data_IF_239178317420
#
_entry.id   IF_239178317420
#
_cell.length_a   1.000
_cell.length_b   1.000
_cell.length_c   1.000
_cell.angle_alpha   90.00
_cell.angle_beta   90.00
_cell.angle_gamma   90.00
#
_symmetry.space_group_name_H-M   'P 1'
#
loop_
_entity.id
_entity.type
_entity.pdbx_description
1 polymer ?
#
# COMPACT_ATOMS: atom_id res chain seq x y z
N UNK A 1 -34.43 -30.74 -28.66
CA UNK A 1 -34.19 -29.72 -28.00
C UNK A 1 -34.09 -29.74 -26.49
N UNK A 2 -34.27 -31.47 -26.04
CA UNK A 2 -34.03 -31.56 -24.61
C UNK A 2 -32.32 -31.66 -24.28
N UNK A 3 -31.47 -32.00 -24.95
CA UNK A 3 -30.19 -32.31 -25.15
C UNK A 3 -29.13 -30.88 -25.16
N UNK A 4 -29.75 -30.29 -26.45
CA UNK A 4 -28.56 -28.65 -26.07
C UNK A 4 -28.82 -27.84 -24.92
N UNK A 5 -30.52 -27.94 -24.32
CA UNK A 5 -30.90 -27.23 -23.05
C UNK A 5 -29.86 -28.06 -21.71
N UNK A 6 -29.76 -28.86 -21.62
CA UNK A 6 -28.90 -29.95 -20.77
C UNK A 6 -27.26 -29.18 -20.81
N UNK A 7 -26.50 -29.64 -21.93
CA UNK A 7 -25.70 -29.25 -22.36
C UNK A 7 -25.22 -27.04 -22.36
N UNK A 8 -25.45 -26.78 -22.19
CA UNK A 8 -25.66 -25.56 -21.68
C UNK A 8 -25.92 -24.67 -20.40
N UNK A 9 -26.77 -25.73 -19.79
CA UNK A 9 -27.10 -25.60 -18.53
C UNK A 9 -25.93 -26.03 -17.44
N UNK A 10 -25.53 -27.23 -18.06
CA UNK A 10 -24.06 -28.07 -17.66
C UNK A 10 -22.58 -27.00 -17.96
N UNK A 11 -22.80 -26.33 -19.30
CA UNK A 11 -21.71 -25.56 -19.42
C UNK A 11 -21.87 -24.30 -18.31
N UNK A 12 -22.99 -23.81 -18.12
CA UNK A 12 -23.40 -22.49 -17.03
C UNK A 12 -22.95 -23.16 -15.65
N UNK A 13 -23.25 -23.94 -15.14
CA UNK A 13 -23.11 -25.05 -13.97
C UNK A 13 -21.52 -24.91 -13.70
N UNK A 14 -20.50 -24.84 -14.24
CA UNK A 14 -19.16 -25.05 -14.54
C UNK A 14 -18.01 -23.57 -14.35
N UNK A 15 -18.81 -22.28 -15.69
CA UNK A 15 -18.65 -21.29 -16.41
C UNK A 15 -18.68 -20.02 -14.72
N UNK A 16 -20.27 -20.29 -14.25
CA UNK A 16 -20.38 -18.71 -13.67
C UNK A 16 -19.18 -19.11 -12.40
N UNK A 17 -19.12 -20.49 -11.68
CA UNK A 17 -18.76 -20.14 -10.10
C UNK A 17 -16.89 -20.38 -10.73
N UNK A 18 -16.52 -20.35 -11.97
CA UNK A 18 -15.17 -20.30 -12.38
C UNK A 18 -14.53 -18.54 -12.32
N UNK A 19 -16.27 -18.12 -13.22
CA UNK A 19 -15.88 -16.63 -13.28
C UNK A 19 -15.98 -16.03 -11.54
N UNK A 20 -16.47 -16.15 -10.83
CA UNK A 20 -16.35 -15.84 -9.63
C UNK A 20 -15.58 -15.88 -8.56
N UNK A 21 -15.08 -17.35 -9.25
CA UNK A 21 -13.46 -17.64 -8.07
C UNK A 21 -12.28 -16.53 -8.85
N UNK A 22 -12.45 -16.82 -9.74
CA UNK A 22 -11.38 -15.35 -10.53
C UNK A 22 -11.87 -13.96 -9.92
N UNK A 23 -13.10 -13.31 -9.91
CA UNK A 23 -13.75 -12.76 -9.50
C UNK A 23 -12.74 -12.46 -7.94
N UNK A 24 -12.38 -13.07 -7.17
CA UNK A 24 -11.54 -12.93 -5.61
C UNK A 24 -10.70 -13.61 -5.90
N UNK A 25 -9.88 -13.03 -6.99
CA UNK A 25 -8.84 -13.52 -7.17
C UNK A 25 -7.84 -12.08 -6.75
N UNK A 26 -7.47 -12.10 -5.70
CA UNK A 26 -6.70 -10.72 -5.38
C UNK A 26 -5.35 -10.54 -5.96
N UNK A 27 -5.25 -9.50 -6.90
CA UNK A 27 -3.82 -9.55 -7.57
C UNK A 27 -3.07 -8.85 -6.30
N UNK A 28 -1.60 -9.21 -5.75
CA UNK A 28 -0.82 -8.54 -4.74
C UNK A 28 0.33 -7.85 -5.52
N UNK A 29 -0.13 -6.56 -5.67
CA UNK A 29 0.94 -5.95 -5.92
C UNK A 29 1.99 -5.14 -5.36
N UNK A 30 3.25 -5.38 -5.51
CA UNK A 30 3.87 -4.92 -4.33
C UNK A 30 3.85 -2.65 -4.18
N UNK A 31 3.80 -2.59 -3.19
CA UNK A 31 3.87 -1.47 -2.57
C UNK A 31 4.89 -0.33 -3.60
N UNK A 32 4.07 1.13 -3.77
CA UNK A 32 4.57 1.98 -4.33
C UNK A 32 4.89 2.72 -3.95
N UNK A 33 5.70 3.70 -3.89
CA UNK A 33 6.24 4.73 -2.45
C UNK A 33 6.64 6.17 -3.17
N UNK A 34 6.82 7.24 -2.46
CA UNK A 34 7.64 8.10 -3.19
C UNK A 34 9.06 8.38 -2.44
N UNK A 35 9.69 8.53 -4.05
CA UNK A 35 11.42 8.42 -3.48
C UNK A 35 11.38 9.24 -4.10
N UNK A 36 12.26 10.41 -2.92
CA UNK A 36 12.63 11.55 -3.50
C UNK A 36 13.49 12.70 -2.09
N UNK A 37 14.32 13.66 -2.56
CA UNK A 37 15.21 14.28 -1.70
C UNK A 37 14.82 15.53 -1.47
N UNK A 38 14.47 16.11 -0.46
CA UNK A 38 14.04 17.56 -0.29
C UNK A 38 15.03 19.00 -0.51
N UNK A 39 16.40 18.16 -0.46
CA UNK A 39 17.82 18.61 -0.42
C UNK A 39 18.23 18.76 -2.32
N UNK A 40 18.17 18.04 -3.36
CA UNK A 40 17.99 17.94 -4.11
C UNK A 40 17.16 18.29 -5.21
N UNK A 41 15.46 17.38 -4.46
CA UNK A 41 14.18 18.39 -5.56
C UNK A 41 13.46 19.29 -4.58
N UNK A 42 13.34 20.17 -4.64
CA UNK A 42 12.06 21.20 -3.68
C UNK A 42 10.64 20.71 -3.66
N UNK A 43 10.49 20.05 -4.63
CA UNK A 43 8.96 19.82 -4.95
C UNK A 43 8.70 18.44 -3.86
N UNK A 44 9.95 17.58 -3.31
CA UNK A 44 9.84 16.87 -1.89
C UNK A 44 9.61 17.36 -1.08
N UNK A 45 9.71 18.47 -0.60
CA UNK A 45 9.57 19.66 0.33
C UNK A 45 8.13 19.25 0.98
N UNK A 46 7.48 19.28 2.47
CA UNK A 46 6.85 19.75 3.44
C UNK A 46 6.38 21.29 3.13
N UNK A 47 4.91 21.32 2.92
CA UNK A 47 3.77 20.41 2.16
C UNK A 47 3.85 19.47 0.50
N UNK A 48 3.57 18.67 0.70
CA UNK A 48 3.64 17.59 -0.27
C UNK A 48 2.81 17.72 -1.30
N UNK A 49 2.93 18.59 -2.34
CA UNK A 49 2.02 17.64 -3.72
C UNK A 49 2.21 16.56 -4.58
N UNK A 50 1.26 15.52 -4.30
CA UNK A 50 1.31 13.96 -5.09
C UNK A 50 1.22 14.05 -6.18
N UNK A 51 0.81 14.73 -6.96
CA UNK A 51 0.87 15.15 -8.33
C UNK A 51 2.26 15.75 -8.98
N UNK A 52 3.33 15.97 -7.97
CA UNK A 52 4.53 16.80 -8.63
C UNK A 52 5.51 16.04 -8.92
N UNK A 53 5.93 14.60 -8.13
CA UNK A 53 6.81 13.77 -8.65
C UNK A 53 5.78 12.12 -8.98
N UNK A 54 6.46 11.52 -9.90
CA UNK A 54 5.75 10.10 -9.94
C UNK A 54 6.39 9.12 -8.93
N UNK A 55 5.04 7.91 -8.73
CA UNK A 55 5.26 6.97 -7.37
C UNK A 55 6.45 5.79 -8.09
N UNK A 56 7.08 5.16 -7.11
CA UNK A 56 8.16 4.42 -7.64
C UNK A 56 7.93 3.16 -7.03
N UNK A 57 8.09 1.71 -7.99
CA UNK A 57 7.50 0.31 -7.72
C UNK A 57 8.95 -0.26 -6.72
N UNK A 58 8.89 -0.30 -5.50
CA UNK A 58 9.49 -0.81 -4.37
C UNK A 58 10.43 -1.73 -4.47
N UNK A 59 10.02 -2.69 -5.22
CA UNK A 59 10.50 -4.11 -5.94
C UNK A 59 11.21 -3.67 -6.74
N UNK A 60 11.46 -2.41 -7.52
CA UNK A 60 13.20 -2.27 -8.37
C UNK A 60 14.01 -1.90 -7.32
N UNK A 61 13.75 -1.56 -6.11
CA UNK A 61 14.80 -0.87 -5.19
C UNK A 61 15.58 -2.10 -5.13
N UNK A 62 16.57 -1.94 -4.76
CA UNK A 62 18.22 -2.58 -3.69
C UNK A 62 18.21 -2.16 -2.61
N UNK A 63 18.66 -2.99 -1.33
CA UNK A 63 19.40 -2.52 -0.31
C UNK A 63 20.69 -2.07 -0.31
N UNK A 64 21.07 -0.79 -0.12
CA UNK A 64 22.26 0.27 -0.25
C UNK A 64 23.31 -1.12 0.36
N UNK A 65 23.18 -2.14 1.24
CA UNK A 65 24.29 -2.73 1.77
C UNK A 65 24.39 -4.45 1.62
N UNK A 66 25.64 -4.09 0.48
CA UNK A 66 25.73 -5.73 0.40
C UNK A 66 25.62 -6.91 1.52
N UNK A 67 24.50 -7.22 1.91
CA UNK A 67 24.58 -8.46 3.17
C UNK A 67 23.59 -8.96 4.07
N UNK A 68 22.71 -7.42 3.44
CA UNK A 68 21.50 -7.77 4.11
C UNK A 68 20.76 -8.97 2.86
N UNK A 69 20.08 -10.05 3.45
CA UNK A 69 19.64 -10.93 2.40
C UNK A 69 18.38 -10.54 2.09
N UNK A 70 17.96 -10.61 0.42
CA UNK A 70 17.27 -9.98 -0.01
C UNK A 70 15.77 -9.74 0.20
N UNK A 71 15.69 -8.83 1.14
CA UNK A 71 14.61 -8.11 1.78
C UNK A 71 13.80 -7.11 0.81
N UNK A 72 12.75 -7.79 0.20
CA UNK A 72 11.72 -6.47 -0.85
C UNK A 72 11.18 -5.78 0.28
N UNK A 73 11.29 -4.38 -0.28
CA UNK A 73 10.86 -3.48 0.90
C UNK A 73 9.23 -3.17 0.47
N UNK A 74 8.61 -3.58 1.58
CA UNK A 74 7.21 -3.90 1.87
C UNK A 74 6.49 -2.44 2.57
N UNK A 75 7.04 -1.54 2.73
CA UNK A 75 6.49 -0.55 3.25
C UNK A 75 7.10 1.27 2.68
N UNK A 76 6.34 2.08 3.23
CA UNK A 76 7.12 3.14 2.80
C UNK A 76 7.71 4.00 3.83
N UNK A 77 8.18 4.81 3.61
CA UNK A 77 9.27 5.66 4.82
C UNK A 77 9.06 7.22 4.62
N UNK A 78 8.82 7.94 5.83
CA UNK A 78 8.66 8.98 5.23
C UNK A 78 9.93 10.03 6.77
N UNK A 79 10.91 10.57 6.32
CA UNK A 79 11.75 11.05 7.34
C UNK A 79 11.73 12.78 7.40
N UNK A 80 11.79 13.56 8.09
CA UNK A 80 11.78 14.81 8.14
C UNK A 80 13.25 14.88 9.46
N UNK A 81 13.67 15.32 8.62
CA UNK A 81 15.35 16.07 9.53
C UNK A 81 15.35 17.25 9.68
N UNK A 82 15.79 18.06 10.65
CA UNK A 82 16.36 19.15 10.86
C UNK A 82 17.78 19.10 11.23
N UNK A 83 18.66 19.75 10.09
CA UNK A 83 20.41 19.54 10.17
C UNK A 83 20.76 20.54 10.12
N UNK A 84 21.26 21.62 11.23
CA UNK A 84 21.98 22.87 11.44
C UNK A 84 20.94 23.71 10.98
N UNK A 85 19.97 23.71 11.27
CA UNK A 85 18.89 24.79 11.31
C UNK A 85 17.62 24.58 10.20
N UNK A 86 18.42 23.81 9.16
CA UNK A 86 17.43 23.27 7.43
C UNK A 86 16.81 22.32 7.93
N UNK A 87 15.47 22.49 7.44
CA UNK A 87 14.68 21.50 7.38
C UNK A 87 14.77 20.38 6.10
N UNK A 88 14.59 19.09 6.24
CA UNK A 88 14.95 18.05 4.78
C UNK A 88 13.94 16.95 4.96
N UNK A 89 13.02 16.72 4.07
CA UNK A 89 12.09 15.81 4.33
C UNK A 89 12.65 14.87 2.88
N UNK A 90 13.14 13.53 3.73
CA UNK A 90 13.78 12.22 2.59
C UNK A 90 12.18 11.39 2.42
N UNK A 91 12.19 11.01 1.74
CA UNK A 91 10.59 9.85 1.20
C UNK A 91 11.75 8.47 0.37
N UNK A 92 10.87 7.55 0.95
CA UNK A 92 11.92 6.39 0.48
C UNK A 92 10.99 4.83 0.56
N UNK A 93 11.22 3.63 0.29
CA UNK A 93 10.62 2.59 0.38
C UNK A 93 11.35 1.83 1.58
N UNK A 94 10.73 1.32 2.71
CA UNK A 94 11.43 0.74 3.47
C UNK A 94 11.35 -0.60 3.49
N UNK A 95 12.79 -1.12 3.86
CA UNK A 95 13.08 -2.37 3.55
C UNK A 95 12.99 -3.39 5.37
N UNK A 96 13.30 -2.53 6.32
CA UNK A 96 12.94 -2.94 7.80
C UNK A 96 12.45 -2.04 8.37
N UNK A 97 11.75 -2.53 9.35
CA UNK A 97 10.67 -1.69 10.53
C UNK A 97 9.46 -2.83 10.61
N UNK A 98 8.40 -1.54 10.87
CA UNK A 98 7.20 -2.53 11.11
C UNK A 98 6.06 -0.75 11.03
N UNK A 99 4.93 -0.65 10.51
CA UNK A 99 4.31 0.39 10.56
C UNK A 99 3.90 0.62 11.64
N UNK A 100 4.01 1.86 11.40
CA UNK A 100 3.91 2.73 12.71
C UNK A 100 4.94 2.70 14.03
N UNK A 101 5.45 2.16 13.45
CA UNK A 101 6.90 2.04 14.35
C UNK A 101 7.04 1.00 15.34
N UNK A 102 6.11 0.10 14.86
CA UNK A 102 5.63 -0.81 15.74
C UNK A 102 4.25 -0.97 16.17
N UNK A 103 3.71 0.22 16.56
CA UNK A 103 2.45 0.13 16.74
C UNK A 103 1.18 -0.14 16.25
N UNK A 104 1.38 -0.21 14.76
CA UNK A 104 0.66 -0.58 13.33
C UNK A 104 -0.47 0.46 13.67
N UNK A 105 -0.18 1.86 14.05
CA UNK A 105 -0.95 3.24 13.92
C UNK A 105 0.01 4.17 13.10
N UNK A 106 0.04 4.03 11.67
CA UNK A 106 0.91 4.53 10.90
C UNK A 106 0.70 6.24 11.36
N UNK A 107 0.14 6.81 12.04
CA UNK A 107 0.13 7.69 12.19
C UNK A 107 1.41 8.40 13.41
N UNK A 108 1.57 7.05 14.34
CA UNK A 108 2.87 6.78 15.31
C UNK A 108 4.00 7.52 14.59
N UNK A 109 4.61 8.23 14.71
CA UNK A 109 6.02 8.68 13.95
C UNK A 109 7.21 8.61 15.73
N UNK A 110 8.08 8.17 15.18
CA UNK A 110 9.42 7.57 15.90
C UNK A 110 10.15 9.38 15.98
N UNK A 111 10.13 10.17 16.94
CA UNK A 111 11.05 11.25 17.11
C UNK A 111 12.17 11.29 18.05
N UNK A 112 13.27 11.69 17.77
CA UNK A 112 14.61 11.81 18.08
C UNK A 112 15.30 13.16 18.02
N UNK A 113 15.89 13.45 19.19
CA UNK A 113 16.38 15.03 19.16
C UNK A 113 18.08 14.40 19.54
N UNK A 114 18.54 14.71 18.95
CA UNK A 114 20.20 14.75 18.81
C UNK A 114 20.76 16.56 19.39
N UNK A 115 22.31 15.90 19.30
CA UNK A 115 23.04 17.42 19.87
C UNK A 115 22.67 18.45 18.58
N UNK A 116 23.63 19.59 18.75
CA UNK A 116 23.45 20.33 17.61
C UNK A 116 22.26 20.98 16.61
N UNK A 117 21.08 21.08 17.19
CA UNK A 117 19.72 21.55 16.39
C UNK A 117 19.50 20.22 15.84
N UNK A 118 19.85 19.34 16.11
CA UNK A 118 19.24 18.03 14.66
C UNK A 118 18.09 17.87 15.64
N UNK A 119 17.09 17.73 14.71
CA UNK A 119 15.95 17.09 15.12
C UNK A 119 15.29 16.15 13.71
N UNK A 120 14.91 14.95 14.29
CA UNK A 120 14.74 13.60 13.28
C UNK A 120 13.33 12.72 13.74
N UNK A 121 12.29 13.05 13.00
CA UNK A 121 10.70 12.41 12.36
C UNK A 121 10.70 11.12 11.53
N UNK A 122 10.63 10.12 12.16
CA UNK A 122 10.50 9.07 11.36
C UNK A 122 9.57 8.15 11.24
N UNK A 123 8.99 7.89 10.12
CA UNK A 123 7.12 7.34 10.24
C UNK A 123 7.40 6.27 8.80
N UNK A 124 6.79 5.47 9.55
CA UNK A 124 6.41 4.16 8.07
C UNK A 124 5.17 3.29 8.10
N UNK A 125 5.03 3.12 6.82
CA UNK A 125 3.24 2.69 6.70
C UNK A 125 3.51 2.03 5.62
N UNK A 126 2.00 0.81 5.61
CA UNK A 126 1.70 -0.12 4.49
C UNK A 126 0.53 -0.17 4.03
N UNK A 127 -0.42 0.99 4.47
CA UNK A 127 -1.36 0.83 4.21
C UNK A 127 -2.54 1.26 2.73
N UNK A 128 -1.56 1.85 1.84
CA UNK A 128 -1.63 2.14 0.45
C UNK A 128 0.16 2.34 0.07
N UNK A 129 -0.67 2.23 -1.22
CA UNK A 129 0.59 3.06 -2.81
C UNK A 129 0.67 4.81 -1.82
N UNK A 130 1.93 5.03 -1.80
CA UNK A 130 2.39 6.42 -1.82
C UNK A 130 2.09 7.04 0.03
N UNK A 131 1.59 6.07 0.77
CA UNK A 131 1.19 6.67 2.42
C UNK A 131 2.45 7.00 3.01
N UNK A 132 3.26 7.48 2.35
CA UNK A 132 4.32 8.44 3.06
C UNK A 132 4.03 10.08 2.06
N UNK A 133 3.07 10.19 1.70
CA UNK A 133 2.67 11.32 1.48
C UNK A 133 2.49 12.52 2.57
N UNK A 134 2.25 13.98 2.42
CA UNK A 134 1.80 14.75 3.78
C UNK A 134 1.08 13.91 4.88
N UNK A 135 1.05 14.22 5.31
CA UNK A 135 0.80 13.84 7.07
C UNK A 135 -1.17 13.39 6.68
N UNK A 136 -1.63 12.32 6.76
CA UNK A 136 -3.18 12.14 6.27
C UNK A 136 -4.29 12.73 7.28
N UNK A 137 -4.91 13.68 7.38
CA UNK A 137 -5.91 13.26 8.27
C UNK A 137 -6.88 12.27 8.10
N UNK A 138 -6.62 11.08 8.36
CA UNK A 138 -7.61 9.82 8.27
C UNK A 138 -8.93 10.26 8.31
N UNK A 139 -9.65 10.07 6.83
CA UNK A 139 -10.93 9.86 6.87
C UNK A 139 -11.14 8.26 6.56
N UNK A 140 -11.55 7.81 7.91
CA UNK A 140 -12.24 6.30 7.78
C UNK A 140 -13.83 6.14 6.92
N UNK A 141 -13.17 5.67 5.41
CA UNK A 141 -14.20 5.08 4.75
C UNK A 141 -13.99 3.43 4.51
N UNK A 142 -15.16 2.91 5.50
CA UNK A 142 -15.01 1.76 5.80
C UNK A 142 -15.50 0.85 4.99
N UNK A 143 -15.12 0.34 3.39
CA UNK A 143 -15.45 -0.05 2.69
C UNK A 143 -16.33 -1.80 2.83
N UNK A 144 -17.67 -1.52 2.73
CA UNK A 144 -17.96 -3.10 2.65
C UNK A 144 -18.41 -3.71 1.81
N UNK A 145 -17.36 -4.83 1.05
CA UNK A 145 -17.39 -5.53 -0.17
C UNK A 145 -19.28 -6.29 -0.04
N UNK A 146 -19.71 -4.97 -0.91
CA UNK A 146 -20.83 -5.66 -1.79
C UNK A 146 -21.03 -7.14 -2.67
N UNK A 147 -19.57 -7.36 -2.95
CA UNK A 147 -19.90 -8.99 -3.77
C UNK A 147 -19.91 -9.85 -2.87
N UNK A 148 -19.78 -10.20 -1.31
CA UNK A 148 -19.79 -11.34 -1.44
C UNK A 148 -21.47 -11.71 -1.00
N UNK A 149 -22.13 -10.30 -0.85
CA UNK A 149 -23.87 -10.59 -0.43
C UNK A 149 -24.48 -10.62 -1.49
N UNK A 150 -23.96 -10.71 -2.69
CA UNK A 150 -24.77 -10.75 -4.10
C UNK A 150 -23.95 -12.49 -4.28
N UNK A 151 -23.17 -13.11 -4.04
CA UNK A 151 -22.70 -14.44 -4.85
C UNK A 151 -22.96 -15.34 -3.44
N UNK A 152 -23.63 -14.85 -2.51
CA UNK A 152 -24.19 -16.17 -1.45
C UNK A 152 -25.84 -15.92 -1.75
N UNK A 153 -26.29 -15.00 -2.24
CA UNK A 153 -28.08 -14.89 -2.53
C UNK A 153 -27.87 -15.91 -4.24
N UNK A 154 -27.20 -16.22 -4.98
CA UNK A 154 -26.51 -16.99 -6.33
C UNK A 154 -26.80 -18.19 -5.21
N UNK A 155 -25.71 -18.67 -4.66
CA UNK A 155 -25.55 -20.03 -4.28
C UNK A 155 -26.82 -20.13 -3.80
N UNK A 156 -27.48 -19.53 -2.61
CA UNK A 156 -28.99 -19.82 -2.28
C UNK A 156 -30.07 -20.27 -3.38
N UNK A 157 -30.00 -19.62 -3.79
CA UNK A 157 -31.05 -20.37 -5.43
C UNK A 157 -30.55 -21.28 -5.80
N UNK A 158 -29.42 -21.48 -6.05
CA UNK A 158 -28.75 -22.59 -6.46
C UNK A 158 -29.21 -24.29 -5.61
N UNK A 159 -28.78 -24.08 -4.78
CA UNK A 159 -28.91 -25.00 -3.59
C UNK A 159 -30.48 -25.58 -3.56
N UNK A 160 -31.21 -24.61 -3.37
CA UNK A 160 -32.68 -24.54 -3.39
C UNK A 160 -33.46 -25.03 -4.70
N UNK A 161 -32.96 -25.17 -5.92
CA UNK A 161 -33.78 -25.13 -6.95
C UNK A 161 -33.00 -26.80 -7.21
#
# INVERSE_FOLDING_TARGET
MKLRRKIITLFHSFLLPVILIAAHLEFVDCIKCWVCHSDSDPKCADPFDNSSLPIKDCREMRPSHEGIQIQTATMCRKIRQKIHGNWRTIRNCAFLGSPGEGTGNENNCLYRKGTYDIYLEYCTCNSKDGCNDASRLVSNFQRYNLNILVSISFLWRYIVL
#
